data_IF_274802596302
#
_entry.id   IF_274802596302
#
_cell.length_a   1.000
_cell.length_b   1.000
_cell.length_c   1.000
_cell.angle_alpha   90.00
_cell.angle_beta   90.00
_cell.angle_gamma   90.00
#
_symmetry.space_group_name_H-M   'P 1'
#
loop_
_entity.id
_entity.type
_entity.pdbx_description
1 polymer ?
#
# COMPACT_ATOMS: atom_id res chain seq x y z
N UNK A 1 -4.78 4.00 3.40
CA UNK A 1 -5.95 4.13 2.33
C UNK A 1 -5.01 3.22 0.83
N UNK A 2 -5.82 2.19 0.33
CA UNK A 2 -5.27 1.63 -0.98
C UNK A 2 -5.84 2.01 -2.36
N UNK A 3 -4.58 1.99 -3.23
CA UNK A 3 -4.92 1.70 -4.64
C UNK A 3 -4.62 0.80 -5.76
N UNK A 4 -5.30 0.24 -6.26
CA UNK A 4 -4.71 -1.40 -7.14
C UNK A 4 -4.34 0.09 -8.76
N UNK A 5 -3.70 0.31 -9.39
CA UNK A 5 -2.49 0.97 -10.30
C UNK A 5 -3.18 0.69 -11.80
N UNK A 6 -3.17 -0.60 -12.14
CA UNK A 6 -3.24 -1.37 -13.16
C UNK A 6 -5.37 -1.22 -13.76
N UNK A 7 -5.76 0.17 -13.23
CA UNK A 7 -7.08 0.29 -13.68
C UNK A 7 -7.66 0.98 -12.75
N UNK A 8 -7.22 2.79 -12.35
CA UNK A 8 -7.40 3.91 -12.45
C UNK A 8 -8.37 4.13 -10.81
N UNK A 9 -7.88 2.75 -9.99
CA UNK A 9 -8.54 2.86 -8.91
C UNK A 9 -8.62 3.85 -8.30
N UNK A 10 -10.06 4.20 -7.55
CA UNK A 10 -10.14 5.21 -6.53
C UNK A 10 -9.56 4.55 -5.52
N UNK A 11 -9.07 5.46 -4.82
CA UNK A 11 -8.46 5.37 -3.26
C UNK A 11 -9.41 4.37 -2.55
N UNK A 12 -9.35 3.70 -2.00
CA UNK A 12 -10.17 2.57 -0.62
C UNK A 12 -9.50 2.77 0.46
N UNK A 13 -10.74 2.89 1.05
CA UNK A 13 -10.52 3.05 2.75
C UNK A 13 -10.05 1.71 3.10
N UNK A 14 -9.63 1.10 4.02
CA UNK A 14 -9.03 -0.11 4.71
C UNK A 14 -7.94 -0.33 5.58
N UNK A 15 -7.40 -1.46 6.05
CA UNK A 15 -6.83 -1.46 7.01
C UNK A 15 -5.49 -2.68 6.21
N UNK A 16 -4.09 -2.59 6.28
CA UNK A 16 -2.93 -3.54 6.02
C UNK A 16 -2.64 -4.25 7.62
N UNK A 17 -2.86 -5.08 7.28
CA UNK A 17 -2.62 -6.03 8.52
C UNK A 17 -1.34 -7.21 7.74
N UNK A 18 -0.25 -7.15 8.93
CA UNK A 18 0.79 -8.33 8.45
C UNK A 18 0.97 -8.90 9.41
N UNK A 19 1.62 -10.01 8.97
CA UNK A 19 1.94 -11.23 9.82
C UNK A 19 2.83 -12.49 9.32
N UNK A 20 4.12 -12.26 9.72
CA UNK A 20 5.01 -13.05 9.58
C UNK A 20 5.63 -13.01 8.05
N UNK A 21 5.86 -11.72 7.63
CA UNK A 21 6.28 -12.06 6.01
C UNK A 21 4.86 -11.65 4.90
N UNK A 22 3.75 -11.95 5.62
CA UNK A 22 2.30 -12.14 4.77
C UNK A 22 1.49 -10.76 5.28
N UNK A 23 1.84 -9.82 3.91
CA UNK A 23 0.40 -8.28 4.18
C UNK A 23 -0.66 -8.92 3.82
N UNK A 24 -1.49 -8.30 4.36
CA UNK A 24 -3.35 -8.03 3.47
C UNK A 24 -3.53 -6.82 3.66
N UNK A 25 -4.32 -6.41 2.89
CA UNK A 25 -5.30 -5.18 2.85
C UNK A 25 -6.74 -5.54 2.81
N UNK A 26 -7.10 -5.12 3.96
CA UNK A 26 -8.76 -5.60 4.44
C UNK A 26 -9.48 -4.20 3.75
N UNK A 27 -10.51 -4.50 2.97
CA UNK A 27 -10.87 -2.91 2.67
C UNK A 27 -12.28 -2.66 3.92
N UNK A 28 -12.45 -1.80 3.88
CA UNK A 28 -14.01 -1.14 4.87
C UNK A 28 -15.21 -2.29 4.10
N UNK A 29 -15.02 -1.97 2.50
CA UNK A 29 -16.07 -2.81 1.47
C UNK A 29 -15.70 -3.57 0.76
N UNK A 30 -15.94 -4.87 0.52
CA UNK A 30 -15.56 -5.35 -0.68
C UNK A 30 -14.55 -6.83 -0.15
N UNK A 31 -13.94 -8.02 -0.89
CA UNK A 31 -13.02 -8.90 -0.60
C UNK A 31 -11.52 -7.88 -0.03
N UNK A 32 -10.80 -8.64 0.77
CA UNK A 32 -9.56 -8.51 1.37
C UNK A 32 -8.27 -9.17 0.02
N UNK A 33 -7.51 -8.21 -0.14
CA UNK A 33 -6.47 -8.74 -1.02
C UNK A 33 -5.27 -9.20 -0.44
N UNK A 34 -5.04 -10.03 -0.60
CA UNK A 34 -3.84 -11.01 0.07
C UNK A 34 -2.62 -10.01 -0.69
N UNK A 35 -1.31 -10.22 -0.05
CA UNK A 35 -0.50 -9.73 -0.93
C UNK A 35 1.04 -10.52 -0.52
N UNK A 36 0.67 -11.55 -1.33
CA UNK A 36 2.18 -12.85 -0.98
C UNK A 36 3.02 -11.69 -1.44
N UNK A 37 4.29 -12.05 -0.72
CA UNK A 37 5.54 -12.13 -0.87
C UNK A 37 5.63 -10.17 -1.40
N UNK A 38 4.77 -9.43 -0.82
CA UNK A 38 4.50 -8.36 -0.78
C UNK A 38 5.75 -7.66 -0.62
N UNK A 39 6.37 -7.09 -1.81
CA UNK A 39 8.04 -5.86 -1.45
C UNK A 39 7.69 -4.65 -2.02
N UNK A 40 7.71 -3.71 -0.91
CA UNK A 40 8.28 -2.06 -1.04
C UNK A 40 9.28 -2.03 -2.28
N UNK A 41 8.57 -1.34 -3.18
CA UNK A 41 9.20 -0.99 -4.30
C UNK A 41 9.53 0.27 -4.70
N UNK A 42 9.03 1.21 -4.22
CA UNK A 42 9.11 2.81 -4.08
C UNK A 42 7.97 3.44 -2.92
N UNK A 43 8.78 4.42 -2.65
CA UNK A 43 8.30 5.40 -1.63
C UNK A 43 8.42 6.71 -2.28
N UNK A 44 7.50 7.85 -2.34
CA UNK A 44 7.14 8.57 -2.71
C UNK A 44 5.84 9.66 -1.44
N UNK A 45 6.02 11.19 -2.09
CA UNK A 45 4.92 12.26 -1.67
C UNK A 45 3.77 11.62 -2.42
N UNK A 46 2.45 11.70 -1.92
CA UNK A 46 1.45 11.96 -2.90
C UNK A 46 1.16 13.67 -3.87
N UNK A 47 0.85 13.36 -5.05
CA UNK A 47 0.22 14.62 -6.05
C UNK A 47 -0.83 15.25 -5.23
N UNK A 48 -0.77 16.54 -5.88
CA UNK A 48 -1.78 17.68 -5.30
C UNK A 48 -2.81 16.54 -5.60
N UNK A 49 -3.05 16.15 -6.51
CA UNK A 49 -4.78 15.27 -7.01
C UNK A 49 -4.93 14.28 -5.80
N UNK A 50 -4.27 13.29 -5.82
CA UNK A 50 -4.19 12.40 -5.02
C UNK A 50 -4.32 13.32 -3.16
N UNK A 51 -3.62 14.19 -3.05
CA UNK A 51 -3.41 14.51 -1.50
C UNK A 51 -4.91 15.28 -1.11
N UNK A 52 -5.49 15.56 -2.49
CA UNK A 52 -7.76 15.37 -2.34
C UNK A 52 -8.17 14.59 -2.11
N UNK A 53 -7.85 13.32 -2.44
CA UNK A 53 -8.38 12.05 -1.99
C UNK A 53 -7.94 11.68 -0.46
N UNK A 54 -6.35 11.75 -0.50
CA UNK A 54 -5.84 11.53 0.69
C UNK A 54 -5.32 12.35 2.03
N UNK A 55 -4.88 11.82 3.05
CA UNK A 55 -4.45 12.89 4.01
C UNK A 55 -2.61 13.38 3.23
N UNK A 56 -3.00 14.42 2.47
CA UNK A 56 -1.52 14.98 2.12
C UNK A 56 -0.17 14.99 3.04
N UNK A 57 -0.49 14.69 3.65
CA UNK A 57 0.54 14.40 4.82
C UNK A 57 1.33 12.80 4.64
N UNK A 58 0.43 12.33 4.06
CA UNK A 58 0.64 10.68 4.27
C UNK A 58 2.12 10.91 3.22
N UNK A 59 2.74 9.29 2.64
CA UNK A 59 3.59 8.66 1.84
C UNK A 59 3.14 7.69 1.60
N UNK A 60 2.86 7.78 -0.13
CA UNK A 60 2.89 6.45 -1.12
C UNK A 60 3.73 5.72 -1.53
N UNK A 61 3.66 4.13 -0.77
CA UNK A 61 4.24 3.10 -0.96
C UNK A 61 3.94 2.04 -1.93
N UNK A 62 4.56 1.82 -2.72
CA UNK A 62 3.88 0.97 -3.99
C UNK A 62 4.69 -0.71 -3.36
N UNK A 63 3.85 -1.49 -3.33
CA UNK A 63 4.01 -2.44 -3.23
C UNK A 63 3.82 -3.75 -4.44
N UNK A 64 4.53 -4.19 -5.15
CA UNK A 64 4.66 -5.21 -5.89
C UNK A 64 4.65 -6.83 -5.32
N UNK A 65 3.44 -8.09 -5.48
CA UNK A 65 3.70 -9.04 -5.12
C UNK A 65 3.11 -10.21 -6.11
N UNK A 66 3.72 -10.95 -5.36
CA UNK A 66 4.15 -12.35 -6.52
C UNK A 66 2.70 -13.02 -7.43
N UNK A 67 2.84 -12.78 -9.35
CA UNK A 67 1.89 -12.37 -10.16
C UNK A 67 1.87 -11.29 -10.80
N UNK A 68 2.93 -10.44 -10.50
CA UNK A 68 2.92 -9.33 -11.40
C UNK A 68 2.38 -8.15 -11.43
N UNK A 69 0.86 -8.07 -10.18
CA UNK A 69 0.39 -6.82 -10.02
C UNK A 69 1.31 -5.94 -9.07
N UNK A 70 0.51 -5.02 -8.57
CA UNK A 70 1.15 -3.94 -7.60
C UNK A 70 0.21 -3.37 -6.87
N UNK A 71 0.21 -2.52 -5.71
CA UNK A 71 -0.55 -2.03 -4.79
C UNK A 71 0.05 -0.61 -4.47
N UNK A 72 -0.76 0.43 -4.51
CA UNK A 72 -0.27 1.48 -3.59
C UNK A 72 -1.06 1.75 -2.25
N UNK A 73 0.00 2.21 -1.31
CA UNK A 73 -0.77 2.53 0.12
C UNK A 73 0.13 3.85 0.73
N UNK A 74 -1.52 4.66 0.91
CA UNK A 74 -1.66 5.67 1.63
C UNK A 74 -1.08 5.31 3.09
N UNK A 75 -0.47 6.26 3.64
CA UNK A 75 -0.08 5.51 5.06
C UNK A 75 0.76 6.65 5.59
N UNK A 76 0.52 6.87 7.05
CA UNK A 76 1.25 8.63 7.84
C UNK A 76 2.44 7.95 7.38
N UNK A 77 3.23 9.19 7.89
CA UNK A 77 4.32 8.98 7.83
C UNK A 77 5.43 8.64 9.02
N UNK A 78 4.57 8.35 10.73
CA UNK A 78 4.96 7.23 11.59
C UNK A 78 4.70 6.08 11.54
N UNK A 79 3.46 5.64 10.64
CA UNK A 79 3.47 3.92 10.20
C UNK A 79 4.20 3.64 9.15
N UNK A 80 5.32 4.86 8.15
CA UNK A 80 6.01 3.84 7.45
C UNK A 80 7.06 2.69 7.95
N UNK A 81 7.42 2.93 8.42
CA UNK A 81 8.17 1.64 9.09
C UNK A 81 7.70 0.38 9.88
N UNK A 82 6.60 0.74 10.29
CA UNK A 82 5.94 -0.70 10.27
C UNK A 82 5.61 -1.37 9.47
N UNK A 83 5.09 -0.91 8.45
CA UNK A 83 4.77 -0.93 6.81
C UNK A 83 5.55 -1.96 6.35
N UNK A 84 6.96 -1.01 6.24
CA UNK A 84 7.78 -1.63 5.40
C UNK A 84 8.71 -2.99 6.42
N UNK A 85 8.35 -3.00 7.75
CA UNK A 85 8.52 -4.21 8.71
C UNK A 85 7.98 -5.16 8.04
N UNK A 86 6.45 -5.16 7.76
CA UNK A 86 5.53 -6.07 7.12
C UNK A 86 5.64 -6.28 5.74
N UNK A 87 5.93 -5.33 4.87
CA UNK A 87 6.35 -5.40 3.42
C UNK A 87 7.97 -5.49 2.94
N UNK A 88 8.45 -6.08 3.17
CA UNK A 88 10.61 -5.81 3.33
C UNK A 88 10.40 -5.45 1.51
N UNK A 89 11.41 -4.20 1.70
CA UNK A 89 11.96 -3.70 0.98
C UNK A 89 12.46 -4.76 -0.25
N UNK A 90 12.30 -4.81 -1.29
CA UNK A 90 12.69 -5.56 -2.68
C UNK A 90 14.31 -5.27 -2.24
N UNK A 91 15.10 -6.09 -1.51
CA UNK A 91 16.92 -5.67 -2.00
C UNK A 91 17.26 -5.44 -3.26
N UNK A 92 18.43 -4.63 -3.08
CA UNK A 92 19.17 -3.95 -4.26
C UNK A 92 19.81 -5.39 -4.61
#
# INVERSE_FOLDING_TARGET
MVRIPAGEGRWRVGRVYGERGVARWVPQRGEPVVLPGGRATGIRVPSVKEGISINPGSRIVTCAYDGGGSIEIAVMPLDVRELLEAVPQAGS
#
